data_IF_108081664071
#
_entry.id   IF_108081664071
#
_cell.length_a   1.000
_cell.length_b   1.000
_cell.length_c   1.000
_cell.angle_alpha   90.00
_cell.angle_beta   90.00
_cell.angle_gamma   90.00
#
_symmetry.space_group_name_H-M   'P 1'
#
loop_
_entity.id
_entity.type
_entity.pdbx_description
1 polymer ?
#
# COMPACT_ATOMS: atom_id res chain seq x y z
N UNK A 1 -34.66 6.06 -9.76
CA UNK A 1 -33.33 6.41 -10.86
C UNK A 1 -32.77 7.59 -10.26
N UNK A 2 -32.07 7.22 -9.63
CA UNK A 2 -31.28 8.32 -8.81
C UNK A 2 -30.05 8.94 -9.87
N UNK A 3 -30.03 9.90 -10.66
CA UNK A 3 -29.19 10.77 -11.08
C UNK A 3 -28.17 10.68 -10.52
N UNK A 4 -27.13 9.88 -10.65
CA UNK A 4 -25.51 10.13 -10.25
C UNK A 4 -25.07 11.58 -11.47
N UNK A 5 -25.12 12.72 -10.56
CA UNK A 5 -24.31 14.11 -10.76
C UNK A 5 -22.68 13.82 -11.07
N UNK A 6 -22.46 13.69 -12.50
CA UNK A 6 -21.25 13.74 -12.63
C UNK A 6 -20.32 14.97 -11.91
N UNK A 7 -19.85 14.84 -10.61
CA UNK A 7 -18.78 15.97 -9.89
C UNK A 7 -17.74 16.24 -11.03
N UNK A 8 -18.04 16.91 -11.87
CA UNK A 8 -16.56 17.37 -12.37
C UNK A 8 -15.18 18.17 -11.63
N UNK A 9 -14.63 17.12 -11.24
CA UNK A 9 -13.34 16.95 -10.91
C UNK A 9 -12.58 18.05 -11.90
N UNK A 10 -12.81 19.02 -11.82
CA UNK A 10 -11.60 20.38 -12.56
C UNK A 10 -10.03 19.62 -11.69
N UNK A 11 -9.29 19.09 -12.26
CA UNK A 11 -7.44 19.23 -12.05
C UNK A 11 -7.27 20.71 -11.93
N UNK A 12 -6.88 21.51 -11.21
CA UNK A 12 -6.24 22.60 -11.10
C UNK A 12 -5.60 22.77 -12.30
N UNK A 13 -5.14 23.80 -13.30
CA UNK A 13 -3.82 23.72 -13.81
C UNK A 13 -2.56 24.21 -13.34
N UNK A 14 -1.49 22.72 -13.51
CA UNK A 14 -0.29 23.06 -12.94
C UNK A 14 0.85 22.98 -14.20
N UNK A 15 1.58 23.54 -14.00
CA UNK A 15 2.85 24.18 -14.96
C UNK A 15 3.93 23.22 -14.68
N UNK A 16 4.45 22.02 -13.46
CA UNK A 16 4.78 21.23 -13.35
C UNK A 16 4.32 20.27 -13.39
N UNK A 17 5.63 19.00 -13.72
CA UNK A 17 4.89 17.62 -13.68
C UNK A 17 5.89 17.22 -12.74
N UNK A 18 5.26 15.91 -12.36
CA UNK A 18 6.23 15.18 -11.26
C UNK A 18 7.23 13.74 -12.15
N UNK A 19 8.20 13.29 -12.14
CA UNK A 19 8.23 12.11 -12.55
C UNK A 19 7.80 10.87 -11.35
N UNK A 20 6.79 9.69 -11.76
CA UNK A 20 6.77 8.27 -11.09
C UNK A 20 7.43 7.40 -11.37
N UNK A 21 8.33 6.57 -10.50
CA UNK A 21 8.44 5.46 -10.22
C UNK A 21 7.78 4.54 -9.58
N UNK A 22 7.41 3.18 -10.29
CA UNK A 22 7.08 2.00 -9.66
C UNK A 22 8.05 1.33 -9.45
N UNK A 23 7.91 0.72 -7.73
CA UNK A 23 8.71 -0.12 -7.03
C UNK A 23 7.93 -1.05 -7.09
N UNK A 24 8.72 -2.32 -7.40
CA UNK A 24 8.06 -3.75 -6.82
C UNK A 24 8.90 -4.26 -5.37
N UNK A 25 7.78 -4.05 -4.90
CA UNK A 25 8.26 -4.55 -2.90
C UNK A 25 8.69 -5.54 -2.69
N UNK A 26 8.57 -6.49 -3.60
CA UNK A 26 9.26 -8.14 -3.49
C UNK A 26 7.71 -8.56 -2.88
N UNK A 27 7.16 -7.87 -2.31
CA UNK A 27 5.55 -8.56 -1.36
C UNK A 27 5.16 -9.19 -2.29
N UNK A 28 4.66 -10.81 -1.52
CA UNK A 28 4.10 -11.52 -2.28
C UNK A 28 2.72 -12.12 -1.14
N UNK A 29 1.63 -12.00 -1.22
CA UNK A 29 0.60 -12.21 -0.53
C UNK A 29 0.04 -13.54 -1.14
N UNK A 30 -0.03 -15.57 -0.42
CA UNK A 30 -0.38 -16.08 -0.72
C UNK A 30 -1.57 -16.37 -0.06
N UNK A 31 -2.72 -17.50 -0.78
CA UNK A 31 -3.62 -18.05 0.01
C UNK A 31 -4.96 -16.38 0.39
N UNK A 32 -4.80 -15.66 -0.21
CA UNK A 32 -5.64 -14.89 -0.42
C UNK A 32 -6.63 -15.25 -1.03
N UNK A 33 -8.40 -15.36 0.19
CA UNK A 33 -9.76 -15.81 -0.96
C UNK A 33 -10.29 -14.41 -1.42
N UNK A 34 -10.60 -15.18 -2.79
CA UNK A 34 -11.29 -14.42 -4.00
C UNK A 34 -12.46 -13.52 -3.16
N UNK A 35 -13.26 -14.21 -2.69
CA UNK A 35 -14.65 -13.66 -1.52
C UNK A 35 -14.18 -12.27 -0.36
N UNK A 36 -13.02 -11.97 -0.52
CA UNK A 36 -12.30 -10.72 0.02
C UNK A 36 -12.74 -9.74 -0.81
N UNK A 37 -12.59 -9.89 -2.39
CA UNK A 37 -12.49 -8.91 -3.43
C UNK A 37 -13.78 -8.83 -4.11
N UNK A 38 -14.17 -9.98 -4.12
CA UNK A 38 -15.53 -9.91 -5.09
C UNK A 38 -16.50 -11.08 -4.47
N UNK A 39 -17.86 -9.88 -4.58
CA UNK A 39 -19.23 -11.10 -4.31
C UNK A 39 -20.19 -10.34 -5.88
N UNK A 40 -20.67 -11.59 -6.51
CA UNK A 40 -20.30 -12.96 -5.66
C UNK A 40 -19.00 -13.65 -6.06
N UNK A 41 -18.37 -14.55 -5.38
CA UNK A 41 -17.18 -15.46 -5.63
C UNK A 41 -17.37 -16.23 -7.25
N UNK A 42 -16.48 -16.05 -7.63
CA UNK A 42 -16.05 -16.64 -9.39
C UNK A 42 -15.92 -18.05 -8.90
N UNK A 43 -16.90 -18.49 -9.82
CA UNK A 43 -16.98 -20.33 -9.80
C UNK A 43 -15.95 -20.56 -10.13
N UNK A 44 -14.94 -22.17 -9.76
CA UNK A 44 -13.92 -22.47 -9.74
C UNK A 44 -12.60 -21.80 -9.42
N UNK A 45 -12.17 -20.44 -8.62
CA UNK A 45 -11.73 -20.05 -8.27
C UNK A 45 -12.16 -19.54 -6.64
N UNK A 46 -11.31 -19.54 -6.09
CA UNK A 46 -11.45 -19.54 -4.47
C UNK A 46 -10.30 -18.34 -3.67
N UNK A 47 -9.32 -19.18 -4.35
CA UNK A 47 -8.21 -18.21 -4.33
C UNK A 47 -7.20 -17.24 -5.36
N UNK A 48 -6.92 -16.21 -4.93
CA UNK A 48 -6.42 -15.28 -6.04
C UNK A 48 -5.04 -15.68 -6.32
N UNK A 49 -4.28 -15.71 -7.18
CA UNK A 49 -2.39 -15.46 -7.72
C UNK A 49 -1.93 -14.84 -6.60
N UNK A 50 -0.79 -14.94 -6.01
CA UNK A 50 -0.09 -14.59 -5.69
C UNK A 50 -0.14 -12.63 -5.53
N UNK A 51 -0.48 -12.24 -5.10
CA UNK A 51 -0.92 -10.64 -4.76
C UNK A 51 0.30 -9.84 -4.79
N UNK A 52 0.72 -9.06 -5.64
CA UNK A 52 1.99 -7.74 -5.21
C UNK A 52 1.38 -6.52 -4.53
N UNK A 53 2.33 -6.36 -3.43
CA UNK A 53 2.43 -5.17 -3.38
C UNK A 53 3.24 -3.83 -4.19
N UNK A 54 3.13 -3.07 -4.44
CA UNK A 54 3.40 -1.58 -5.51
C UNK A 54 3.49 -0.98 -4.20
N UNK A 55 5.07 -0.10 -4.42
CA UNK A 55 5.12 1.43 -4.08
C UNK A 55 5.70 2.12 -5.20
N UNK A 56 5.73 3.38 -4.65
CA UNK A 56 5.76 4.28 -6.10
C UNK A 56 6.83 5.82 -5.50
N UNK A 57 7.51 5.75 -5.78
CA UNK A 57 8.39 6.99 -5.72
C UNK A 57 8.30 8.16 -6.58
N UNK A 58 7.61 9.69 -6.07
CA UNK A 58 7.12 10.32 -6.78
C UNK A 58 8.47 11.59 -6.37
N UNK A 59 9.11 11.76 -7.87
CA UNK A 59 9.85 12.90 -7.57
C UNK A 59 9.41 14.16 -8.50
N UNK A 60 9.48 15.49 -7.60
CA UNK A 60 9.14 16.56 -7.93
C UNK A 60 10.44 17.35 -8.24
N UNK A 61 10.61 18.46 -9.65
CA UNK A 61 11.49 18.87 -10.11
C UNK A 61 12.28 19.85 -8.78
N UNK A 62 11.54 20.31 -7.84
CA UNK A 62 12.53 20.81 -6.99
C UNK A 62 13.53 20.03 -6.14
N UNK A 63 13.35 19.02 -6.45
CA UNK A 63 14.61 17.53 -6.10
C UNK A 63 13.73 16.90 -4.71
N UNK A 64 12.07 17.59 -4.46
CA UNK A 64 11.41 16.56 -3.55
C UNK A 64 10.69 15.63 -3.75
N UNK A 65 11.65 14.54 -2.94
CA UNK A 65 11.02 12.81 -2.97
C UNK A 65 10.04 12.72 -1.89
N UNK A 66 8.83 12.02 -3.04
CA UNK A 66 8.10 11.57 -1.83
C UNK A 66 7.58 10.22 -1.96
N UNK A 67 7.68 8.93 -0.96
CA UNK A 67 7.63 7.50 -1.68
C UNK A 67 6.18 7.43 -0.65
N UNK A 68 5.08 7.02 -1.87
CA UNK A 68 4.12 6.44 -1.56
C UNK A 68 3.99 4.88 -1.48
N UNK A 69 2.83 4.85 -0.54
CA UNK A 69 3.43 3.14 0.30
C UNK A 69 4.42 2.49 0.34
N UNK A 70 4.84 2.15 1.96
CA UNK A 70 6.32 1.21 2.26
C UNK A 70 6.31 -0.62 1.78
N UNK A 71 5.05 -1.01 1.53
CA UNK A 71 5.04 -2.25 0.75
C UNK A 71 4.45 -2.67 2.20
N UNK A 72 5.12 -4.23 2.93
CA UNK A 72 5.32 -5.26 3.52
C UNK A 72 6.77 -5.49 4.82
N UNK A 73 6.91 -4.78 5.85
CA UNK A 73 8.39 -4.82 6.32
C UNK A 73 8.40 -7.14 6.31
N UNK A 74 10.25 -7.11 5.96
CA UNK A 74 9.99 -8.81 6.49
C UNK A 74 10.07 -9.00 7.87
N UNK A 75 10.37 -8.67 8.86
CA UNK A 75 9.47 -9.00 10.48
C UNK A 75 8.04 -8.16 10.31
N UNK A 76 7.18 -9.28 10.21
CA UNK A 76 5.82 -8.69 10.62
C UNK A 76 5.47 -8.85 11.58
N UNK A 77 6.13 -9.22 12.79
CA UNK A 77 6.30 -9.01 14.50
C UNK A 77 6.63 -7.49 14.32
N UNK A 78 6.65 -6.78 13.65
CA UNK A 78 6.78 -5.23 13.75
C UNK A 78 5.27 -4.73 13.46
N UNK A 79 4.32 -5.22 13.18
CA UNK A 79 3.46 -4.62 13.15
C UNK A 79 2.68 -5.15 14.24
N UNK A 80 1.35 -3.90 14.68
CA UNK A 80 0.59 -4.30 15.64
C UNK A 80 -0.03 -5.95 15.68
N UNK A 81 -0.01 -6.04 16.96
CA UNK A 81 -0.38 -7.61 17.18
C UNK A 81 -2.34 -7.62 16.12
N UNK A 82 -2.85 -6.57 16.82
CA UNK A 82 -4.40 -6.93 15.82
C UNK A 82 -4.39 -7.52 14.30
N UNK A 83 -2.92 -6.77 13.77
CA UNK A 83 -3.02 -7.31 12.01
C UNK A 83 -2.13 -8.30 12.49
N UNK A 84 -1.30 -8.85 13.52
CA UNK A 84 -0.37 -10.27 13.03
C UNK A 84 -1.35 -11.36 13.36
N UNK A 85 -2.29 -11.16 13.88
CA UNK A 85 -3.35 -11.89 14.85
C UNK A 85 -4.34 -12.12 13.21
N UNK A 86 -4.83 -10.90 12.57
CA UNK A 86 -5.57 -11.21 11.92
C UNK A 86 -4.85 -11.64 10.21
N UNK A 87 -3.68 -11.55 9.87
CA UNK A 87 -2.95 -12.01 8.90
C UNK A 87 -3.13 -13.43 9.28
N UNK A 88 -2.67 -14.35 10.67
CA UNK A 88 -2.60 -15.78 11.11
C UNK A 88 -4.09 -16.14 10.78
N UNK A 89 -5.20 -15.76 11.30
CA UNK A 89 -6.67 -16.03 11.27
C UNK A 89 -6.80 -16.07 9.94
N UNK A 90 -6.96 -15.41 8.72
CA UNK A 90 -6.92 -15.25 7.42
C UNK A 90 -6.34 -16.47 7.00
N UNK A 91 -4.88 -16.99 7.78
CA UNK A 91 -3.96 -18.03 6.67
C UNK A 91 -3.30 -17.97 5.86
N UNK A 92 -3.53 -15.57 5.36
CA UNK A 92 -2.17 -15.95 4.47
C UNK A 92 -1.04 -15.46 4.83
N UNK A 93 -0.07 -16.41 3.46
CA UNK A 93 1.42 -16.27 3.26
C UNK A 93 1.88 -15.14 2.66
N UNK A 94 2.80 -14.38 3.76
CA UNK A 94 3.43 -13.19 3.21
C UNK A 94 4.74 -13.53 3.19
N UNK A 95 5.15 -13.06 1.63
CA UNK A 95 6.77 -13.64 1.45
C UNK A 95 7.13 -12.24 1.53
N UNK A 96 8.14 -11.88 1.58
CA UNK A 96 8.76 -10.22 1.03
C UNK A 96 9.97 -11.14 1.56
N UNK A 97 11.06 -10.21 0.03
CA UNK A 97 12.28 -10.92 -0.30
C UNK A 97 13.31 -9.75 -0.11
N UNK A 98 12.81 -8.35 -0.14
CA UNK A 98 13.83 -7.07 -0.07
C UNK A 98 13.02 -6.05 0.18
N UNK A 99 13.17 -4.91 1.88
CA UNK A 99 12.22 -4.11 1.47
C UNK A 99 12.12 -2.93 0.53
N UNK A 100 11.39 -2.04 0.33
CA UNK A 100 11.81 -0.73 -0.17
C UNK A 100 12.55 0.08 0.12
N UNK A 101 13.11 0.00 1.12
CA UNK A 101 14.00 0.99 1.34
C UNK A 101 15.84 0.10 1.11
N UNK A 102 15.76 -1.00 0.98
CA UNK A 102 17.16 -1.51 0.57
C UNK A 102 17.35 -1.50 -0.98
N UNK A 103 15.61 -1.58 -1.90
CA UNK A 103 15.61 -1.21 -3.25
C UNK A 103 16.19 -0.05 -3.53
N UNK A 104 15.38 1.44 -2.20
CA UNK A 104 15.99 2.22 -3.21
C UNK A 104 16.93 2.68 -2.92
N UNK A 105 17.72 2.30 -1.61
CA UNK A 105 19.37 1.84 -1.55
C UNK A 105 20.19 1.57 -2.97
N UNK A 106 19.90 0.64 -3.05
CA UNK A 106 20.55 0.39 -4.34
C UNK A 106 20.55 0.69 -5.74
N UNK A 107 19.16 1.31 -5.53
CA UNK A 107 19.44 2.07 -6.78
C UNK A 107 19.59 3.39 -6.87
N UNK A 108 20.24 3.78 -5.49
CA UNK A 108 20.88 5.09 -5.26
C UNK A 108 20.26 5.79 -4.89
N UNK A 109 19.13 5.85 -3.95
CA UNK A 109 17.84 6.92 -3.56
C UNK A 109 18.57 6.33 -1.87
N UNK A 110 19.59 7.25 -1.23
CA UNK A 110 19.28 7.17 0.54
C UNK A 110 17.80 7.70 1.11
N UNK A 111 17.64 6.89 2.29
CA UNK A 111 16.41 7.36 3.17
C UNK A 111 16.56 8.42 3.66
N UNK A 112 17.51 9.46 3.57
CA UNK A 112 17.43 11.11 4.07
C UNK A 112 17.07 11.89 2.77
N UNK A 113 16.71 11.38 1.58
CA UNK A 113 16.39 11.83 -0.01
C UNK A 113 15.00 11.83 0.06
N UNK A 114 14.13 11.29 1.13
CA UNK A 114 12.74 11.12 0.78
C UNK A 114 12.39 12.29 1.68
N UNK A 115 11.83 12.60 1.48
CA UNK A 115 10.94 14.00 2.10
C UNK A 115 9.74 13.95 3.26
N UNK A 116 8.93 13.07 2.18
CA UNK A 116 7.94 12.62 3.17
C UNK A 116 7.24 11.17 2.44
N UNK A 117 6.79 10.43 3.53
CA UNK A 117 6.04 9.04 3.47
C UNK A 117 4.67 9.37 3.76
N UNK A 118 4.01 8.90 2.00
CA UNK A 118 2.58 8.71 2.17
C UNK A 118 2.36 7.39 2.37
N UNK A 119 1.70 6.74 3.50
CA UNK A 119 1.45 5.04 4.52
C UNK A 119 0.47 4.74 4.07
N UNK A 120 -0.03 4.15 3.03
CA UNK A 120 -1.51 3.69 3.30
C UNK A 120 -1.53 2.38 4.06
N UNK A 121 -2.02 2.56 5.18
CA UNK A 121 -2.20 1.33 6.29
C UNK A 121 -3.17 0.39 5.72
N UNK A 122 -3.40 -0.87 6.21
CA UNK A 122 -4.48 -1.82 5.39
C UNK A 122 -4.99 -2.22 6.59
N UNK A 123 -5.17 -0.77 7.76
CA UNK A 123 -6.42 -0.35 8.35
C UNK A 123 -7.79 -0.42 7.80
N UNK A 124 -7.62 -0.20 6.47
CA UNK A 124 -9.51 -0.64 5.90
C UNK A 124 -10.02 -1.92 6.19
N UNK A 125 -9.10 -3.19 6.69
CA UNK A 125 -10.21 -4.23 6.45
C UNK A 125 -10.74 -3.90 8.05
N UNK A 126 -12.18 -3.37 7.78
CA UNK A 126 -13.24 -3.31 8.99
C UNK A 126 -12.96 -4.04 10.24
N UNK A 127 -12.00 -3.26 11.28
CA UNK A 127 -12.65 -3.33 12.53
C UNK A 127 -13.48 -2.69 13.12
N UNK A 128 -14.53 -3.28 12.95
CA UNK A 128 -15.40 -2.04 13.64
C UNK A 128 -14.99 -2.37 14.69
N UNK A 129 -14.73 -1.61 15.85
CA UNK A 129 -14.71 -1.07 17.15
C UNK A 129 -13.65 -0.24 17.52
N UNK A 130 -14.21 0.90 17.55
CA UNK A 130 -13.99 2.20 19.04
C UNK A 130 -12.08 2.17 19.68
N UNK A 131 -11.97 3.76 19.05
CA UNK A 131 -10.78 3.85 20.13
C UNK A 131 -9.34 3.89 19.02
N UNK A 132 -8.82 5.05 18.78
CA UNK A 132 -7.92 5.93 18.94
C UNK A 132 -7.14 6.31 17.62
N UNK A 133 -6.71 7.54 17.08
CA UNK A 133 -6.45 8.30 16.15
C UNK A 133 -4.74 8.12 16.07
N UNK A 134 -4.42 7.13 15.34
CA UNK A 134 -2.85 7.56 15.18
C UNK A 134 -2.54 8.80 15.13
N UNK A 135 -1.84 10.29 16.13
CA UNK A 135 -1.28 11.19 15.64
C UNK A 135 -0.28 10.90 14.70
N UNK A 136 -0.19 11.27 13.72
CA UNK A 136 0.69 11.68 12.56
C UNK A 136 1.01 13.19 12.95
N UNK A 137 2.56 13.17 13.27
CA UNK A 137 2.84 14.50 13.42
C UNK A 137 3.75 14.62 11.77
N UNK A 138 2.89 15.91 11.62
CA UNK A 138 3.86 16.35 10.48
C UNK A 138 4.72 17.40 10.19
#
# INVERSE_FOLDING_TARGET
MSHLSNANFTVPPGDQSVQVRIIDSTTRINNFKLAFLMEPPMEGMEYMLPLPAWSFLIEHPSGQKILYDLGVPKDLDSFSLAICEHIKRQGWKVDVQEEVIDILDRNGIAANEISAIIWRSVQHLSINNDKQPYNVRY
#
